data_IF_941437496298
#
_entry.id   IF_941437496298
#
_cell.length_a   1.000
_cell.length_b   1.000
_cell.length_c   1.000
_cell.angle_alpha   90.00
_cell.angle_beta   90.00
_cell.angle_gamma   90.00
#
_symmetry.space_group_name_H-M   'P 1'
#
loop_
_entity.id
_entity.type
_entity.pdbx_description
1 polymer ?
#
# COMPACT_ATOMS: atom_id res chain seq x y z
N UNK A 1 6.14 -9.28 -2.60
CA UNK A 1 5.45 -8.63 -2.23
C UNK A 1 5.45 -7.98 -1.03
N UNK A 2 5.54 -6.24 -0.60
CA UNK A 2 5.47 -6.30 0.67
C UNK A 2 4.60 -5.15 1.33
N UNK A 3 4.08 -4.58 2.71
CA UNK A 3 3.54 -4.00 2.78
C UNK A 3 4.55 -3.12 3.93
N UNK A 4 4.56 -1.12 3.56
CA UNK A 4 5.47 -0.66 4.09
C UNK A 4 4.22 -0.16 5.28
N UNK A 5 5.21 -0.66 6.64
CA UNK A 5 4.75 -0.01 7.58
C UNK A 5 4.80 1.98 7.85
N UNK A 6 4.58 2.29 8.65
CA UNK A 6 5.32 3.67 9.10
C UNK A 6 6.80 3.77 9.34
N UNK A 7 7.25 5.07 9.28
CA UNK A 7 8.59 5.21 8.85
C UNK A 7 9.60 4.09 8.04
N UNK A 8 10.51 3.54 8.19
CA UNK A 8 11.48 2.81 7.41
C UNK A 8 11.02 1.45 7.46
N UNK A 9 10.48 0.98 8.08
CA UNK A 9 9.91 -0.56 8.52
C UNK A 9 8.94 -1.02 7.45
N UNK A 10 9.35 -2.04 6.79
CA UNK A 10 8.72 -3.24 5.71
C UNK A 10 8.81 -4.47 6.24
N UNK A 11 7.28 -5.02 5.92
CA UNK A 11 7.53 -6.20 6.20
C UNK A 11 6.93 -7.02 4.98
N UNK A 12 7.34 -8.31 4.30
CA UNK A 12 7.62 -9.06 3.26
C UNK A 12 6.20 -10.22 3.48
N UNK A 13 5.19 -9.75 2.81
CA UNK A 13 4.03 -10.63 2.54
C UNK A 13 4.14 -12.10 3.17
N UNK A 14 5.30 -12.40 2.45
CA UNK A 14 5.37 -13.53 2.34
C UNK A 14 5.89 -14.52 4.06
N UNK A 15 5.63 -13.12 4.77
CA UNK A 15 5.71 -13.69 6.66
C UNK A 15 4.68 -13.52 6.98
N UNK A 16 3.68 -12.89 6.66
CA UNK A 16 2.24 -12.76 6.95
C UNK A 16 1.43 -13.65 6.42
N UNK A 17 0.90 -14.21 7.73
CA UNK A 17 -0.34 -15.45 8.42
C UNK A 17 -1.75 -14.57 8.08
N UNK A 18 -1.84 -13.07 8.98
CA UNK A 18 -2.80 -12.70 8.89
C UNK A 18 -2.92 -11.17 8.74
N UNK A 19 -4.08 -10.37 8.46
CA UNK A 19 -4.13 -9.18 8.59
C UNK A 19 -5.64 -8.98 9.40
N UNK A 20 -5.72 -8.07 10.66
CA UNK A 20 -7.06 -8.30 10.97
C UNK A 20 -7.23 -7.13 12.02
N UNK A 21 -7.94 -6.09 12.63
CA UNK A 21 -8.55 -5.47 13.55
C UNK A 21 -8.62 -5.75 14.64
N UNK A 22 -7.80 -5.40 16.05
CA UNK A 22 -8.26 -5.76 17.30
C UNK A 22 -7.73 -4.50 17.25
N UNK A 23 -9.22 -3.94 18.51
CA UNK A 23 -10.11 -2.75 18.65
C UNK A 23 -9.47 -1.66 18.00
N UNK A 24 -8.65 -0.84 18.36
CA UNK A 24 -8.56 0.48 17.04
C UNK A 24 -7.48 0.25 16.44
N UNK A 25 -7.05 -0.77 16.32
CA UNK A 25 -5.37 -1.11 15.28
C UNK A 25 -5.94 -1.96 14.80
N UNK A 26 -5.01 -1.97 13.34
CA UNK A 26 -4.71 -2.79 12.69
C UNK A 26 -3.30 -3.87 12.97
N UNK A 27 -3.61 -5.13 13.11
CA UNK A 27 -2.36 -5.70 13.53
C UNK A 27 -2.01 -6.80 12.30
N UNK A 28 -0.64 -7.59 12.18
CA UNK A 28 -0.19 -8.57 11.17
C UNK A 28 -0.02 -9.36 12.20
N UNK A 29 -0.22 -10.64 11.97
CA UNK A 29 0.04 -11.82 12.60
C UNK A 29 0.84 -12.45 11.25
N UNK A 30 2.32 -12.87 12.23
CA UNK A 30 3.12 -13.30 11.65
C UNK A 30 3.35 -14.70 11.09
N UNK A 31 4.41 -15.43 10.68
CA UNK A 31 4.24 -17.21 10.44
C UNK A 31 5.14 -17.58 11.50
N UNK A 32 5.94 -16.42 12.60
CA UNK A 32 6.89 -16.72 13.45
C UNK A 32 5.75 -17.00 14.78
N UNK A 33 4.15 -16.67 14.46
CA UNK A 33 3.68 -16.52 15.35
C UNK A 33 3.09 -14.91 16.09
N UNK A 34 4.69 -14.11 15.96
CA UNK A 34 4.59 -12.81 16.46
C UNK A 34 3.62 -12.04 15.68
N UNK A 35 3.05 -11.29 16.53
CA UNK A 35 2.50 -9.45 16.39
C UNK A 35 2.88 -8.62 15.98
N UNK A 36 2.65 -7.81 15.19
CA UNK A 36 3.11 -6.21 14.93
C UNK A 36 1.49 -5.83 14.59
N UNK A 37 1.78 -4.12 15.53
CA UNK A 37 0.76 -3.76 15.18
C UNK A 37 1.32 -2.40 14.16
N UNK A 38 0.50 -2.12 12.90
CA UNK A 38 0.50 -1.12 12.10
C UNK A 38 -0.10 -0.10 12.93
N UNK A 39 0.53 1.17 12.11
CA UNK A 39 -0.23 2.87 11.94
C UNK A 39 -1.60 2.79 10.91
N UNK A 40 -1.37 2.05 9.86
CA UNK A 40 -2.67 1.57 9.25
C UNK A 40 -4.03 2.28 9.82
N UNK A 41 -4.16 3.32 10.00
CA UNK A 41 -5.14 3.83 10.03
C UNK A 41 -6.30 4.36 8.58
N UNK A 42 -7.43 3.83 8.46
CA UNK A 42 -8.60 4.61 7.37
C UNK A 42 -7.61 5.72 6.93
N UNK A 43 -7.66 7.07 8.10
CA UNK A 43 -6.81 8.22 6.88
C UNK A 43 -5.50 7.85 6.40
N UNK A 44 -4.43 7.27 7.37
CA UNK A 44 -3.24 7.10 6.88
C UNK A 44 -3.09 6.43 5.34
N UNK A 45 -4.00 5.36 5.53
CA UNK A 45 -4.06 5.14 3.79
C UNK A 45 -4.66 6.31 2.65
N UNK A 46 -5.71 6.34 3.44
CA UNK A 46 -6.21 7.25 1.97
C UNK A 46 -5.10 8.50 1.70
N UNK A 47 -4.10 8.41 2.59
CA UNK A 47 -3.13 9.82 2.19
C UNK A 47 -2.24 9.23 1.32
N UNK A 48 -1.52 7.76 1.54
CA UNK A 48 -0.96 6.87 1.25
C UNK A 48 -1.03 6.22 -0.49
N UNK A 49 -3.09 6.28 -0.84
CA UNK A 49 -3.59 5.75 -1.67
C UNK A 49 -3.30 7.44 -2.87
N UNK A 50 -3.69 8.61 -2.44
CA UNK A 50 -3.36 9.82 -3.06
C UNK A 50 -2.29 9.78 -3.65
N UNK A 51 -1.00 9.69 -2.80
CA UNK A 51 0.61 10.09 -3.04
C UNK A 51 0.56 9.08 -4.36
N UNK A 52 0.17 7.54 -4.02
CA UNK A 52 0.55 6.87 -4.98
C UNK A 52 -0.39 6.79 -6.65
N UNK A 53 -1.11 7.64 -6.34
CA UNK A 53 -2.01 7.91 -7.32
C UNK A 53 -1.35 9.05 -8.27
N UNK A 54 -1.02 9.42 -7.44
CA UNK A 54 -0.60 11.31 -7.92
C UNK A 54 1.28 10.70 -8.73
N UNK A 55 2.00 10.03 -8.06
CA UNK A 55 3.16 9.51 -8.47
C UNK A 55 2.79 8.32 -9.75
N UNK A 56 1.59 7.60 -9.71
CA UNK A 56 1.86 6.97 -10.78
C UNK A 56 1.25 7.59 -12.19
N UNK A 57 0.15 8.85 -12.04
CA UNK A 57 -0.30 9.48 -13.09
C UNK A 57 1.30 10.45 -13.43
N UNK A 58 1.75 10.65 -12.36
CA UNK A 58 3.82 11.37 -13.54
C UNK A 58 3.99 10.38 -13.99
N UNK A 59 4.50 9.41 -13.15
CA UNK A 59 5.37 8.47 -14.40
C UNK A 59 4.47 7.50 -15.32
N UNK A 60 3.46 7.77 -15.65
CA UNK A 60 3.07 7.35 -16.87
C UNK A 60 1.60 8.10 -17.03
N UNK A 61 1.94 9.34 -17.93
CA UNK A 61 1.10 10.08 -18.22
C UNK A 61 0.27 9.62 -19.32
N UNK A 62 -1.41 10.20 -19.18
CA UNK A 62 -2.24 9.45 -20.21
C UNK A 62 -1.64 9.77 -21.45
N UNK A 63 -2.08 8.53 -22.25
CA UNK A 63 -1.65 8.24 -23.77
C UNK A 63 -2.20 10.19 -24.49
N UNK A 64 -1.56 11.18 -25.05
CA UNK A 64 -1.91 11.62 -25.93
C UNK A 64 -3.37 11.40 -27.01
N UNK A 65 -3.90 12.24 -26.93
CA UNK A 65 -4.89 11.82 -27.94
C UNK A 65 -4.45 12.19 -29.42
N UNK A 66 -3.41 12.08 -29.45
CA UNK A 66 -2.66 12.14 -30.68
C UNK A 66 -2.20 10.67 -31.65
N UNK A 67 -2.56 9.45 -31.14
CA UNK A 67 -2.47 8.33 -31.90
C UNK A 67 -3.26 7.98 -32.97
N UNK A 68 -4.57 9.11 -33.23
CA UNK A 68 -5.50 7.98 -34.05
C UNK A 68 -5.49 8.86 -35.10
N UNK A 69 -4.69 8.68 -35.39
CA UNK A 69 -4.45 9.43 -37.21
C UNK A 69 -3.34 8.67 -37.77
N UNK A 70 -3.86 7.43 -38.62
CA UNK A 70 -3.57 7.52 -40.36
C UNK A 70 -3.57 6.35 -40.25
N UNK A 71 -5.17 5.37 -40.90
CA UNK A 71 -5.40 4.67 -42.08
C UNK A 71 -4.67 4.84 -43.55
#
# INVERSE_FOLDING_TARGET
MFIPLEGENIICLANVTAIYRSESQTVILKRDGTTETTSFTPLTLAKRERALAAESAAFWPPKSKDQDITI
#
